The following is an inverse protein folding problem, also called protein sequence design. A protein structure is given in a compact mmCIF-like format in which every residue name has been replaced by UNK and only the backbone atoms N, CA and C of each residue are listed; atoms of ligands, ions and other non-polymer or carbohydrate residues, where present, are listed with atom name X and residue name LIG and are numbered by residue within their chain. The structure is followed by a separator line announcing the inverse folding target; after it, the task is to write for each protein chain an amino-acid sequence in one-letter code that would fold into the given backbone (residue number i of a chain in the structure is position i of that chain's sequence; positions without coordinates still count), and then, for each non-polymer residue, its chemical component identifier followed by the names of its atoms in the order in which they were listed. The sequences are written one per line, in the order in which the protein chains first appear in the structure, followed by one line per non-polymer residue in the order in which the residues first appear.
data_IF_092878064533
#
_entry.id   IF_092878064533
#
_cell.length_a   1.000
_cell.length_b   1.000
_cell.length_c   1.000
_cell.angle_alpha   90.00
_cell.angle_beta   90.00
_cell.angle_gamma   90.00
#
_symmetry.space_group_name_H-M   'P 1'
#
loop_
_entity.id
_entity.type
_entity.pdbx_description
1 polymer ?
#
# COMPACT_ATOMS: atom_id res chain seq x y z
N UNK A 1 -0.55 -26.74 -25.99
CA UNK A 1 -0.25 -25.09 -25.73
C UNK A 1 1.34 -24.92 -26.21
N UNK A 2 1.89 -24.54 -27.58
CA UNK A 2 3.55 -24.56 -28.20
C UNK A 2 4.50 -23.73 -27.60
N UNK A 3 5.69 -23.74 -27.41
CA UNK A 3 6.47 -23.28 -26.98
C UNK A 3 6.28 -21.72 -27.29
N UNK A 4 6.09 -21.24 -28.51
CA UNK A 4 5.56 -19.83 -28.73
C UNK A 4 4.67 -19.06 -28.07
N UNK A 5 3.54 -19.81 -28.10
CA UNK A 5 2.49 -19.00 -26.90
C UNK A 5 2.76 -18.92 -26.11
N UNK A 6 3.16 -19.75 -25.25
CA UNK A 6 3.64 -19.87 -23.64
C UNK A 6 4.39 -18.55 -23.21
N UNK A 7 5.34 -18.40 -24.42
CA UNK A 7 6.11 -17.04 -24.48
C UNK A 7 5.73 -15.86 -24.69
N UNK A 8 4.60 -15.90 -25.60
CA UNK A 8 3.96 -14.45 -25.46
C UNK A 8 2.84 -14.60 -24.79
N UNK A 9 2.20 -15.00 -24.01
CA UNK A 9 1.14 -14.94 -22.76
C UNK A 9 2.02 -14.58 -21.49
N UNK A 10 3.20 -15.45 -21.38
CA UNK A 10 4.44 -14.87 -20.39
C UNK A 10 4.52 -13.27 -19.91
N UNK A 11 5.21 -12.66 -21.42
CA UNK A 11 5.56 -11.49 -21.42
C UNK A 11 4.44 -10.56 -21.55
N UNK A 12 3.13 -10.93 -21.58
CA UNK A 12 1.98 -10.51 -21.69
C UNK A 12 1.33 -10.55 -20.59
N UNK A 13 1.77 -11.08 -19.08
CA UNK A 13 1.44 -11.15 -18.26
C UNK A 13 2.40 -10.24 -17.56
N UNK A 14 3.80 -10.44 -17.83
CA UNK A 14 4.87 -9.22 -17.46
C UNK A 14 4.46 -7.89 -17.64
N UNK A 15 4.35 -7.59 -18.95
CA UNK A 15 4.11 -6.04 -19.30
C UNK A 15 2.75 -5.30 -18.82
N UNK A 16 2.21 -6.23 -18.16
CA UNK A 16 0.77 -5.78 -17.35
C UNK A 16 1.24 -5.95 -15.70
N UNK A 17 2.07 -6.64 -15.34
CA UNK A 17 2.61 -6.27 -14.02
C UNK A 17 3.18 -5.29 -13.73
N UNK A 18 3.98 -4.94 -14.78
CA UNK A 18 5.27 -3.79 -14.53
C UNK A 18 4.47 -2.57 -14.75
N UNK A 19 3.30 -2.20 -15.61
CA UNK A 19 2.65 -0.96 -15.95
C UNK A 19 1.81 -0.56 -14.21
N UNK A 20 1.33 -2.05 -13.96
CA UNK A 20 0.60 -2.05 -12.49
C UNK A 20 1.48 -1.80 -11.71
N UNK A 21 2.62 -2.08 -11.40
CA UNK A 21 3.27 -1.49 -10.76
C UNK A 21 3.68 -0.01 -10.73
N UNK A 22 4.34 0.45 -12.14
CA UNK A 22 4.49 1.92 -12.08
C UNK A 22 3.56 2.28 -12.28
N UNK A 23 2.26 2.44 -12.09
CA UNK A 23 1.43 2.93 -11.87
C UNK A 23 1.02 3.26 -10.10
N UNK A 24 1.15 2.20 -9.96
CA UNK A 24 1.15 2.14 -8.14
C UNK A 24 2.35 3.28 -7.22
N UNK A 25 3.49 2.70 -7.81
CA UNK A 25 5.01 3.25 -7.10
C UNK A 25 4.37 4.77 -7.71
N UNK A 26 3.89 5.32 -9.07
CA UNK A 26 3.69 6.69 -9.04
C UNK A 26 2.84 7.31 -7.95
N UNK A 27 1.75 6.64 -8.23
CA UNK A 27 0.77 7.24 -6.76
C UNK A 27 1.72 7.27 -5.37
N UNK A 28 1.87 6.08 -5.22
CA UNK A 28 2.80 6.41 -3.72
C UNK A 28 3.98 7.03 -3.23
N UNK A 29 4.34 7.88 -4.43
CA UNK A 29 5.51 9.07 -4.77
C UNK A 29 4.41 9.96 -4.67
N UNK A 30 3.32 10.58 -5.61
CA UNK A 30 2.71 11.60 -5.69
C UNK A 30 1.72 12.04 -4.55
N UNK A 31 1.14 10.98 -3.99
CA UNK A 31 0.23 11.18 -3.08
C UNK A 31 1.12 12.01 -2.07
N UNK A 32 1.76 11.38 -1.49
CA UNK A 32 3.04 11.71 -0.09
C UNK A 32 3.14 13.29 -0.65
N UNK A 33 3.93 13.71 -1.47
CA UNK A 33 4.24 14.94 -1.79
C UNK A 33 2.84 15.76 -2.23
N UNK A 34 1.92 15.78 -2.36
CA UNK A 34 0.03 16.45 -2.23
C UNK A 34 0.79 16.64 -0.73
N UNK A 35 0.83 15.74 0.10
CA UNK A 35 0.54 15.97 1.61
C UNK A 35 1.94 16.88 2.23
N UNK A 36 3.07 16.96 1.66
CA UNK A 36 4.05 17.66 2.12
C UNK A 36 3.66 19.17 1.54
N UNK A 37 2.63 19.63 0.66
CA UNK A 37 1.86 21.20 0.30
C UNK A 37 1.35 21.51 0.98
N UNK A 38 0.79 20.86 2.15
CA UNK A 38 0.00 21.36 3.01
C UNK A 38 1.18 21.80 4.15
N UNK A 39 1.04 23.03 4.82
CA UNK A 39 1.73 23.51 5.64
C UNK A 39 1.05 22.92 7.04
N UNK A 40 2.59 22.27 7.98
CA UNK A 40 2.22 21.38 9.15
C UNK A 40 1.84 22.59 9.95
N UNK A 41 1.02 22.78 10.63
CA UNK A 41 1.15 23.52 11.69
C UNK A 41 1.56 23.55 12.91
N UNK A 42 1.76 21.95 13.21
CA UNK A 42 1.62 21.60 14.21
C UNK A 42 3.12 20.90 14.46
N UNK A 43 3.52 20.48 15.49
CA UNK A 43 4.70 19.26 15.89
C UNK A 43 5.33 17.94 15.49
N UNK A 44 4.01 17.57 14.66
CA UNK A 44 4.21 16.47 13.81
C UNK A 44 3.90 16.62 12.72
N UNK A 45 4.49 16.40 11.59
CA UNK A 45 3.97 15.89 10.32
C UNK A 45 3.29 15.96 10.10
N UNK A 46 2.25 16.07 8.65
CA UNK A 46 1.20 15.32 7.95
C UNK A 46 1.45 14.09 7.32
N UNK A 47 2.75 13.62 7.01
CA UNK A 47 2.70 12.25 6.77
C UNK A 47 2.92 10.78 7.41
N UNK A 48 3.52 11.86 9.30
CA UNK A 48 3.01 10.78 9.85
C UNK A 48 1.86 10.33 10.65
N UNK A 49 0.81 11.40 10.66
CA UNK A 49 -0.30 11.20 11.08
C UNK A 49 -1.22 10.56 10.20
N UNK A 50 -1.34 10.72 8.78
CA UNK A 50 -1.88 10.30 7.38
C UNK A 50 -1.70 8.92 7.42
N UNK A 51 -0.19 8.64 6.93
CA UNK A 51 0.34 7.47 6.84
C UNK A 51 0.21 7.31 4.96
N UNK A 52 0.08 8.68 3.94
CA UNK A 52 -0.07 8.48 2.61
C UNK A 52 0.49 7.69 2.04
N UNK A 53 1.70 7.30 2.21
CA UNK A 53 2.43 6.16 1.85
C UNK A 53 1.91 4.65 1.83
N UNK A 54 1.35 4.46 2.32
CA UNK A 54 0.79 3.42 2.83
C UNK A 54 -1.07 2.89 1.80
N UNK A 55 -0.91 4.17 1.26
CA UNK A 55 -2.50 3.73 0.46
C UNK A 55 -2.25 3.57 -0.99
N UNK A 56 -1.65 3.83 -1.48
CA UNK A 56 -0.95 3.33 -2.95
C UNK A 56 -0.58 1.88 -2.71
N UNK A 57 0.23 1.57 -1.83
CA UNK A 57 0.85 -0.09 -1.86
C UNK A 57 -0.54 -1.02 -1.71
N UNK A 58 -1.33 -0.23 -0.66
CA UNK A 58 -2.82 -0.89 0.02
C UNK A 58 -3.38 -1.09 -1.57
N UNK A 59 -3.94 -0.25 -2.37
CA UNK A 59 -4.72 0.01 -3.20
C UNK A 59 -3.97 -1.16 -4.48
N UNK A 60 -3.32 -1.15 -4.42
CA UNK A 60 -2.41 -2.09 -5.44
C UNK A 60 -2.88 -3.77 -4.61
N UNK A 61 -2.53 -3.95 -3.76
CA UNK A 61 -2.50 -5.29 -3.17
C UNK A 61 -3.90 -5.43 -3.27
N UNK A 62 -5.26 -4.60 -3.06
CA UNK A 62 -6.40 -5.27 -3.29
C UNK A 62 -6.99 -4.99 -5.33
N UNK A 63 -6.34 -3.85 -5.21
CA UNK A 63 -7.40 -4.07 -6.77
C UNK A 63 -6.48 -4.69 -7.95
N UNK A 64 -5.15 -5.19 -7.64
CA UNK A 64 -4.50 -6.05 -9.02
C UNK A 64 -3.39 -6.83 -8.32
N UNK A 65 -2.31 -7.08 -8.15
CA UNK A 65 -1.85 -8.44 -7.43
C UNK A 65 -0.89 -8.15 -6.77
N UNK A 66 -0.79 -8.88 -5.54
CA UNK A 66 -0.37 -8.69 -4.29
C UNK A 66 0.91 -8.17 -4.33
N UNK A 67 1.71 -9.00 -5.53
CA UNK A 67 3.59 -8.65 -5.93
C UNK A 67 3.16 -6.63 -6.31
N UNK A 68 2.14 -6.40 -6.74
CA UNK A 68 2.38 -4.96 -6.96
C UNK A 68 2.40 -4.10 -6.17
N UNK A 69 1.57 -4.30 -5.21
CA UNK A 69 1.63 -3.67 -3.70
C UNK A 69 3.25 -3.58 -2.87
N UNK A 70 3.47 -4.74 -2.63
CA UNK A 70 4.84 -5.19 -2.26
C UNK A 70 5.65 -4.36 -2.91
N UNK A 71 6.04 -4.57 -4.46
CA UNK A 71 7.45 -3.64 -4.88
C UNK A 71 7.14 -2.06 -4.73
N UNK A 72 5.96 -1.82 -5.24
CA UNK A 72 5.41 -0.47 -4.11
C UNK A 72 6.00 0.09 -3.31
N UNK A 73 5.19 -0.49 -1.75
CA UNK A 73 5.41 -0.22 -0.73
C UNK A 73 7.60 -0.55 0.12
N UNK A 74 8.01 -1.23 -1.07
CA UNK A 74 9.58 -2.07 -1.07
C UNK A 74 9.97 -0.05 -1.39
N UNK A 75 10.16 0.44 -2.53
CA UNK A 75 10.71 1.21 -3.33
C UNK A 75 10.20 2.83 -3.09
N UNK A 76 8.79 2.88 -2.98
CA UNK A 76 8.25 4.13 -2.38
C UNK A 76 8.87 5.28 -1.54
N UNK A 77 9.59 4.49 -0.49
CA UNK A 77 10.35 5.27 0.24
C UNK A 77 11.37 6.01 -0.14
N UNK A 78 12.05 5.16 -0.75
CA UNK A 78 13.63 5.43 -1.58
C UNK A 78 13.41 6.62 -2.22
N UNK A 79 12.42 5.84 -3.67
CA UNK A 79 12.10 7.23 -4.71
C UNK A 79 11.43 8.38 -4.45
N UNK A 80 10.55 8.44 -3.31
CA UNK A 80 10.03 9.61 -2.55
C UNK A 80 11.18 10.29 -2.35
N UNK A 81 12.11 10.14 -1.41
CA UNK A 81 13.10 10.36 -1.14
C UNK A 81 14.18 11.50 -1.99
N UNK A 82 14.58 10.70 -2.97
CA UNK A 82 15.38 11.11 -4.11
C UNK A 82 14.54 12.20 -4.87
N UNK A 83 13.09 12.42 -4.56
CA UNK A 83 12.37 12.91 -5.32
C UNK A 83 12.37 14.70 -4.44
N UNK A 84 11.70 14.14 -3.05
CA UNK A 84 11.37 15.76 -2.29
C UNK A 84 12.41 16.04 -1.49
N UNK A 85 14.01 15.26 -1.04
CA UNK A 85 14.77 14.90 -0.45
C UNK A 85 14.33 14.40 1.70
N UNK A 86 12.80 14.52 1.27
CA UNK A 86 12.52 13.31 2.45
C UNK A 86 11.40 12.25 2.31
N UNK A 87 12.22 11.29 3.52
CA UNK A 87 12.34 11.62 4.47
C UNK A 87 13.59 11.25 4.76
N UNK A 88 14.67 11.61 6.02
CA UNK A 88 15.71 11.53 6.08
C UNK A 88 16.25 9.78 5.91
N UNK A 89 17.50 9.49 5.85
CA UNK A 89 18.00 8.23 6.00
C UNK A 89 17.71 7.12 6.91
N UNK A 90 17.42 7.59 7.93
CA UNK A 90 16.84 6.57 9.20
C UNK A 90 15.45 6.33 9.02
N UNK A 91 14.84 7.51 8.51
CA UNK A 91 13.26 6.89 8.63
C UNK A 91 13.00 6.13 7.11
N UNK A 92 13.52 6.27 5.78
CA UNK A 92 13.83 5.82 5.01
C UNK A 92 13.25 4.44 5.22
N UNK A 93 14.32 4.08 6.09
CA UNK A 93 14.83 2.08 6.78
C UNK A 93 13.55 2.22 7.19
N UNK A 94 12.79 3.01 8.50
CA UNK A 94 11.73 2.74 9.18
C UNK A 94 10.87 2.48 8.54
N UNK A 95 10.86 3.75 7.17
CA UNK A 95 9.22 2.98 6.88
C UNK A 95 8.96 2.33 5.47
N UNK A 96 10.57 2.05 5.15
CA UNK A 96 10.22 0.68 4.49
C UNK A 96 10.46 -0.67 4.99
N UNK A 97 10.63 -0.80 5.95
CA UNK A 97 10.19 -2.02 7.07
C UNK A 97 9.17 -1.98 7.40
N UNK A 98 8.49 -1.00 8.02
CA UNK A 98 6.88 -0.63 7.97
C UNK A 98 5.86 -1.22 6.53
N UNK A 99 6.49 -0.76 5.81
CA UNK A 99 5.55 -0.41 4.56
C UNK A 99 5.71 -2.63 4.05
N UNK A 100 6.85 -2.80 4.15
CA UNK A 100 7.03 -4.39 3.73
C UNK A 100 6.21 -5.41 4.72
N UNK A 101 6.26 -4.95 6.24
CA UNK A 101 5.26 -5.64 7.33
C UNK A 101 4.01 -5.13 6.81
N UNK A 102 3.28 -3.93 6.91
CA UNK A 102 1.88 -3.48 6.20
C UNK A 102 1.48 -4.33 5.08
N UNK A 103 2.57 -4.35 3.99
CA UNK A 103 2.05 -4.96 2.82
C UNK A 103 2.02 -6.42 2.98
N UNK A 104 2.84 -7.32 3.51
CA UNK A 104 2.93 -8.68 4.44
C UNK A 104 1.51 -9.27 4.59
N UNK A 105 1.35 -8.15 5.54
CA UNK A 105 -0.05 -8.71 6.75
C UNK A 105 -1.53 -8.36 5.70
N UNK A 106 -1.15 -7.22 5.10
CA UNK A 106 -2.38 -6.96 4.13
C UNK A 106 -2.72 -7.71 2.92
N UNK A 107 -1.48 -8.35 2.55
CA UNK A 107 -1.65 -9.50 1.39
C UNK A 107 -1.86 -10.87 2.15
N UNK A 108 -1.53 -10.99 2.82
CA UNK A 108 -1.84 -12.68 3.59
C UNK A 108 -3.34 -12.68 4.04
N UNK A 109 -3.68 -11.26 4.95
CA UNK A 109 -5.04 -11.07 4.97
C UNK A 109 -5.74 -11.09 3.32
N UNK A 110 -5.71 -10.61 2.44
CA UNK A 110 -6.29 -10.42 1.53
C UNK A 110 -6.51 -11.98 0.55
N UNK A 111 -5.53 -12.66 0.95
CA UNK A 111 -5.45 -13.89 0.21
C UNK A 111 -6.27 -14.48 1.21
N UNK A 112 -6.76 -14.61 2.32
CA UNK A 112 -7.78 -15.61 3.26
C UNK A 112 -8.84 -14.93 2.91
N UNK A 113 -9.12 -13.67 2.97
CA UNK A 113 -10.31 -13.21 2.51
C UNK A 113 -10.28 -11.71 1.62
N UNK A 114 -10.64 -11.57 0.63
CA UNK A 114 -10.37 -10.68 -0.12
C UNK A 114 -11.80 -9.44 -0.02
N UNK A 115 -12.91 -9.94 0.80
CA UNK A 115 -13.89 -9.11 1.65
C UNK A 115 -14.06 -8.80 2.87
N UNK A 116 -12.18 -8.67 3.68
CA UNK A 116 -12.18 -8.63 5.09
C UNK A 116 -11.87 -7.24 4.82
N UNK A 117 -12.91 -6.77 5.28
CA UNK A 117 -13.41 -5.28 5.93
C UNK A 117 -12.24 -4.70 6.85
N UNK A 118 -12.12 -5.15 7.64
CA UNK A 118 -10.83 -5.12 8.25
C UNK A 118 -9.47 -5.13 8.42
N UNK A 119 -8.96 -5.83 6.79
CA UNK A 119 -7.79 -5.85 6.65
C UNK A 119 -6.87 -4.51 6.70
N UNK A 120 -6.76 -3.76 6.08
CA UNK A 120 -5.90 -2.39 6.28
C UNK A 120 -5.70 -1.93 7.27
N UNK A 121 -6.90 -1.52 8.00
CA UNK A 121 -6.47 -0.88 9.35
C UNK A 121 -6.20 -1.92 10.61
N UNK A 122 -6.46 -3.20 10.64
CA UNK A 122 -5.69 -4.05 11.52
C UNK A 122 -4.54 -4.68 10.67
N UNK A 123 -3.96 -4.15 9.79
CA UNK A 123 -2.53 -4.45 9.52
C UNK A 123 -1.61 -3.25 9.57
N UNK A 124 -2.19 -1.88 9.42
CA UNK A 124 -1.94 -1.18 10.00
C UNK A 124 -1.35 -0.40 11.60
N UNK A 125 -2.71 -1.49 12.50
CA UNK A 125 -2.21 -1.33 13.54
C UNK A 125 -1.31 -1.93 14.29
N UNK A 126 -1.10 -3.26 13.68
CA UNK A 126 -0.44 -4.20 13.99
C UNK A 126 1.22 -3.52 13.82
N UNK A 127 1.35 -3.16 12.27
CA UNK A 127 2.39 -2.64 11.76
C UNK A 127 2.65 -1.39 12.63
N UNK A 128 2.19 -0.68 13.31
CA UNK A 128 2.88 0.64 14.11
C UNK A 128 2.91 0.17 15.37
N UNK A 129 1.92 -1.02 15.86
CA UNK A 129 2.71 -1.79 17.53
C UNK A 129 3.12 -2.16 17.12
N UNK A 130 3.71 -2.79 16.54
CA UNK A 130 5.42 -3.59 16.32
C UNK A 130 6.42 -3.18 16.26
N UNK A 131 6.31 -1.80 15.36
CA UNK A 131 7.61 -0.97 15.23
C UNK A 131 7.70 0.38 16.32
N UNK A 132 6.56 0.58 17.16
CA UNK A 132 6.66 1.60 18.12
C UNK A 132 7.21 1.11 18.99
N UNK A 133 7.28 -0.29 19.38
CA UNK A 133 7.86 -0.82 20.29
C UNK A 133 9.33 -0.91 20.34
N UNK A 134 9.79 -0.94 18.71
CA UNK A 134 11.17 -1.54 18.63
C UNK A 134 11.90 0.33 18.45
N UNK A 135 11.27 0.91 17.68
CA UNK A 135 11.63 2.52 17.41
C UNK A 135 11.17 3.76 18.08
N UNK A 136 10.11 3.05 19.37
CA UNK A 136 9.63 4.50 19.80
C UNK A 136 8.86 5.36 18.54
N UNK A 137 7.41 5.78 19.35
CA UNK A 137 6.48 6.74 18.39
C UNK A 137 4.97 5.99 19.24
N UNK A 138 4.39 7.51 18.87
CA UNK A 138 3.26 6.99 19.20
C UNK A 138 2.45 6.45 18.72
N UNK A 139 1.22 5.53 18.37
CA UNK A 139 0.30 4.77 17.56
C UNK A 139 -0.88 5.70 17.79
N UNK A 140 -1.14 6.54 18.88
CA UNK A 140 -2.02 7.66 18.41
C UNK A 140 -1.99 8.55 17.44
N UNK A 141 -0.70 9.03 16.78
CA UNK A 141 -0.53 10.08 16.13
C UNK A 141 -1.15 9.51 14.78
N UNK A 142 -1.09 8.51 14.34
CA UNK A 142 -1.18 7.70 12.96
C UNK A 142 -3.04 7.33 13.31
N UNK A 143 -3.35 7.05 14.15
CA UNK A 143 -5.03 6.84 14.37
C UNK A 143 -5.72 7.66 13.21
N UNK A 144 -5.59 8.90 12.54
CA UNK A 144 -6.58 9.52 12.06
C UNK A 144 -6.05 8.96 10.27
N UNK A 145 -5.14 8.20 9.80
CA UNK A 145 -4.39 7.77 8.71
C UNK A 145 -5.23 6.00 8.70
N UNK A 146 -4.84 5.56 9.80
CA UNK A 146 -5.68 4.67 10.07
C UNK A 146 -6.83 4.80 10.05
N UNK A 147 -7.77 5.24 10.19
CA UNK A 147 -9.17 5.63 10.04
C UNK A 147 -9.33 5.68 8.27
N UNK A 148 -8.76 6.40 7.75
CA UNK A 148 -8.39 7.19 6.23
C UNK A 148 -8.08 5.87 5.67
N UNK A 149 -7.46 4.39 6.02
CA UNK A 149 -6.91 3.20 5.16
C UNK A 149 -8.46 2.19 5.63
N UNK A 150 -9.05 2.66 6.97
CA UNK A 150 -10.53 1.64 7.11
C UNK A 150 -11.52 2.06 5.86
N UNK A 151 -11.35 3.60 5.83
CA UNK A 151 -12.82 3.89 5.14
C UNK A 151 -11.97 3.58 2.91
N UNK A 152 -10.79 3.76 2.74
CA UNK A 152 -10.47 3.37 1.43
C UNK A 152 -10.78 1.77 1.38
N UNK A 153 -10.71 0.59 2.59
CA UNK A 153 -10.79 -0.36 2.57
C UNK A 153 -12.20 -0.91 2.56
N UNK A 154 -13.06 -0.21 3.43
CA UNK A 154 -14.35 -0.48 3.24
C UNK A 154 -15.36 -0.06 1.77
N UNK A 155 -14.33 1.10 1.11
CA UNK A 155 -14.48 1.51 -0.35
C UNK A 155 -14.58 0.13 -1.35
N UNK A 156 -13.51 -0.03 -0.95
CA UNK A 156 -13.07 -1.62 -1.63
C UNK A 156 -13.52 -2.96 -1.86
N UNK A 157 -13.92 -2.98 -0.36
CA UNK A 157 -14.89 -4.27 -0.37
C UNK A 157 -16.21 -4.21 -0.36
N UNK A 158 -17.04 -3.03 -0.73
CA UNK A 158 -18.29 -2.83 -1.09
C UNK A 158 -18.76 -3.78 -2.06
N UNK A 159 -19.79 -4.91 -1.78
CA UNK A 159 -20.60 -5.68 -2.34
C UNK A 159 -20.51 -4.78 -3.50
N UNK A 160 -20.50 -5.05 -5.20
CA UNK A 160 -20.80 -4.83 -6.40
C UNK A 160 -19.18 -3.80 -7.05
N UNK A 161 -18.47 -4.16 -6.21
CA UNK A 161 -16.43 -3.86 -6.91
C UNK A 161 -16.45 -5.13 -7.51
N UNK A 162 -16.88 -6.37 -6.69
CA UNK A 162 -16.88 -7.96 -7.22
C UNK A 162 -17.29 -7.53 -9.06
N UNK A 163 -16.42 -7.00 -10.24
CA UNK A 163 -17.18 -7.62 -11.16
C UNK A 163 -16.55 -8.84 -11.25
N UNK A 164 -17.63 -9.52 -11.37
CA UNK A 164 -17.70 -11.00 -12.02
C UNK A 164 -17.39 -12.55 -10.86
N UNK A 165 -18.81 -12.10 -10.73
CA UNK A 165 -18.87 -14.09 -10.03
C UNK A 165 -20.54 -14.18 -10.43
N UNK A 166 -20.97 -14.29 -11.22
CA UNK A 166 -22.49 -14.80 -11.90
C UNK A 166 -22.41 -15.38 -13.14
N UNK A 167 -21.22 -16.07 -13.53
CA UNK A 167 -20.77 -17.34 -14.29
C UNK A 167 -20.65 -19.11 -13.72
N UNK A 168 -20.50 -19.16 -11.93
CA UNK A 168 -20.88 -20.32 -11.38
C UNK A 168 -21.77 -20.94 -10.97
N UNK A 169 -23.02 -20.46 -11.82
CA UNK A 169 -24.64 -21.10 -11.72
C UNK A 169 -24.93 -21.14 -13.22
N UNK A 170 -24.34 -22.41 -13.79
CA UNK A 170 -25.52 -23.04 -15.16
C UNK A 170 -24.56 -24.40 -15.15
#
# INVERSE_FOLDING_TARGET
MNDTDAGIFNRDIFLSEARDTSLILALAVTVPVLIHLVPAHMSVPWGERLLPMYYAPFAGIMLMRPRTGFIAGLLAPAVNALITGNPDTAHIIKLTLELICFTGICSLSAARHKAFRWSAPLSALVTKLLFAAVFGGAVITSLPGILVLGVLNYILTLPGHDGNKTEDRL
#
